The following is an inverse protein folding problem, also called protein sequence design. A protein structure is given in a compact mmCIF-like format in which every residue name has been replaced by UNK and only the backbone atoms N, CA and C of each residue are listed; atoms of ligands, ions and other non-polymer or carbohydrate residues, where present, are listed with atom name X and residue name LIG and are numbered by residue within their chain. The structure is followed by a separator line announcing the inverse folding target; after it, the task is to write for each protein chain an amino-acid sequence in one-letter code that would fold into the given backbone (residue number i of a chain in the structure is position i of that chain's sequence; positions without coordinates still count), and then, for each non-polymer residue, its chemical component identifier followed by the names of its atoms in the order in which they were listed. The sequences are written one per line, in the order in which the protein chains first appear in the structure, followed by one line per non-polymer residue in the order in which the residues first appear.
data_IF_328337459347
#
_entry.id   IF_328337459347
#
_cell.length_a   1.000
_cell.length_b   1.000
_cell.length_c   1.000
_cell.angle_alpha   90.00
_cell.angle_beta   90.00
_cell.angle_gamma   90.00
#
_symmetry.space_group_name_H-M   'P 1'
#
loop_
_entity.id
_entity.type
_entity.pdbx_description
1 polymer ?
#
# COMPACT_ATOMS: atom_id res chain seq x y z
N UNK A 1 9.46 -8.46 17.09
CA UNK A 1 8.96 -7.73 16.73
C UNK A 1 8.33 -8.40 15.42
N UNK A 2 8.54 -9.29 14.86
CA UNK A 2 7.59 -9.66 13.37
C UNK A 2 6.56 -10.55 13.76
N UNK A 3 6.56 -11.12 15.21
CA UNK A 3 5.65 -11.87 15.70
C UNK A 3 4.39 -11.24 15.79
N UNK A 4 4.15 -9.70 16.42
CA UNK A 4 2.77 -9.10 16.63
C UNK A 4 2.83 -8.33 15.35
N UNK A 5 3.36 -7.87 14.65
CA UNK A 5 3.20 -7.45 13.65
C UNK A 5 2.32 -8.27 12.68
N UNK A 6 2.82 -9.78 12.70
CA UNK A 6 1.83 -10.45 11.64
C UNK A 6 0.58 -10.91 12.64
N UNK A 7 0.45 -10.58 13.66
CA UNK A 7 -0.41 -11.09 14.22
C UNK A 7 -1.73 -10.58 13.97
N UNK A 8 -1.16 -8.88 14.22
CA UNK A 8 -2.24 -7.60 13.78
C UNK A 8 -2.72 -7.67 12.77
N UNK A 9 -1.83 -8.06 11.39
CA UNK A 9 -2.11 -7.72 10.07
C UNK A 9 -3.13 -9.08 10.02
N UNK A 10 -2.86 -10.45 10.69
CA UNK A 10 -3.85 -11.46 10.30
C UNK A 10 -5.32 -11.39 11.20
N UNK A 11 -5.29 -11.30 12.29
CA UNK A 11 -6.69 -11.14 13.21
C UNK A 11 -7.14 -10.01 12.56
N UNK A 12 -6.69 -8.59 13.29
CA UNK A 12 -7.56 -7.44 13.05
C UNK A 12 -6.90 -6.71 12.14
N UNK A 13 -6.52 -6.63 10.52
CA UNK A 13 -6.41 -6.48 9.92
C UNK A 13 -5.62 -4.92 9.99
N UNK A 14 -4.68 -4.56 11.37
CA UNK A 14 -4.75 -3.62 11.83
C UNK A 14 -5.63 -2.49 11.80
N UNK A 15 -6.41 -3.02 12.56
CA UNK A 15 -7.49 -2.26 12.94
C UNK A 15 -8.96 -2.10 12.01
N UNK A 16 -8.76 -2.17 10.43
CA UNK A 16 -9.21 -2.07 9.26
C UNK A 16 -10.60 -3.00 9.78
N UNK A 17 -10.49 -4.18 10.02
CA UNK A 17 -11.76 -4.73 10.85
C UNK A 17 -13.24 -4.02 11.15
N UNK A 18 -12.47 -3.78 12.60
CA UNK A 18 -13.20 -2.50 12.96
C UNK A 18 -13.66 -1.39 12.04
N UNK A 19 -13.01 -0.81 11.25
CA UNK A 19 -13.21 0.26 10.23
C UNK A 19 -14.22 -0.16 10.11
N UNK A 20 -14.16 -1.20 9.17
CA UNK A 20 -15.39 -1.97 8.34
C UNK A 20 -16.86 -1.81 8.73
N UNK A 21 -16.55 -2.96 9.84
CA UNK A 21 -17.69 -2.92 11.09
C UNK A 21 -18.51 -1.88 11.47
N UNK A 22 -17.23 -0.19 11.81
CA UNK A 22 -17.98 0.84 12.23
C UNK A 22 -18.89 1.32 10.93
N UNK A 23 -18.05 1.26 9.81
CA UNK A 23 -18.85 2.06 8.65
C UNK A 23 -20.02 1.52 8.27
N UNK A 24 -20.06 0.03 8.55
CA UNK A 24 -21.40 -0.41 7.77
C UNK A 24 -22.56 0.06 9.32
N UNK A 25 -21.82 -0.49 9.97
CA UNK A 25 -22.78 -0.48 11.29
C UNK A 25 -23.55 0.96 12.05
N UNK A 26 -22.82 2.04 11.86
CA UNK A 26 -23.38 3.17 12.15
C UNK A 26 -24.05 4.00 11.17
N UNK A 27 -25.39 3.80 12.14
CA UNK A 27 -26.52 4.59 11.25
C UNK A 27 -26.24 6.51 10.58
N UNK A 28 -25.80 7.51 11.22
CA UNK A 28 -25.32 8.49 11.32
C UNK A 28 -24.25 8.47 10.14
N UNK A 29 -23.66 7.57 10.03
CA UNK A 29 -23.20 8.06 8.71
C UNK A 29 -23.90 7.87 7.24
N UNK A 30 -24.40 8.20 6.83
CA UNK A 30 -25.79 7.72 5.63
C UNK A 30 -24.57 9.03 3.89
N UNK A 31 -23.63 9.05 4.06
CA UNK A 31 -22.85 9.93 2.74
C UNK A 31 -21.64 8.98 2.62
N UNK A 32 -22.18 7.67 2.83
CA UNK A 32 -20.93 6.18 2.60
C UNK A 32 -21.97 5.24 2.23
N UNK A 33 -22.37 4.58 1.07
CA UNK A 33 -22.76 3.48 0.60
C UNK A 33 -21.87 2.52 1.15
N UNK A 34 -22.66 1.55 2.49
CA UNK A 34 -22.35 0.60 2.62
C UNK A 34 -22.00 -0.59 1.94
N UNK A 35 -22.44 -0.84 0.71
CA UNK A 35 -22.69 -1.76 -0.42
C UNK A 35 -21.42 -1.75 -1.11
N UNK A 36 -20.36 -0.48 -1.22
CA UNK A 36 -19.89 0.00 -1.89
C UNK A 36 -18.16 0.04 -0.53
N UNK A 37 -18.40 -0.90 0.06
CA UNK A 37 -16.81 -0.29 1.20
C UNK A 37 -15.73 -1.37 0.04
N UNK A 38 -14.56 0.00 0.00
CA UNK A 38 -13.64 -1.38 -0.66
C UNK A 38 -11.96 -1.11 0.25
N UNK A 39 -11.28 -1.53 0.66
CA UNK A 39 -9.65 -2.08 1.21
C UNK A 39 -8.92 -2.15 0.10
N UNK A 40 -7.66 -1.47 0.17
CA UNK A 40 -6.83 -1.63 -0.22
C UNK A 40 -5.45 -2.05 0.84
N UNK A 41 -4.55 -2.20 0.29
CA UNK A 41 -2.83 -2.53 1.22
C UNK A 41 -1.90 -2.89 0.08
N UNK A 42 -0.49 -2.32 0.60
CA UNK A 42 0.50 -2.63 -0.36
C UNK A 42 1.59 -3.80 1.01
N UNK A 43 2.04 -4.21 0.77
CA UNK A 43 2.95 -5.37 1.45
C UNK A 43 2.01 -5.87 2.82
N UNK A 44 2.79 -5.70 4.39
CA UNK A 44 1.64 -5.96 5.11
C UNK A 44 0.75 -5.88 5.19
N UNK A 45 0.33 -4.37 4.45
CA UNK A 45 -1.10 -3.91 3.71
C UNK A 45 -1.95 -4.60 3.13
N UNK A 46 -1.36 -5.84 2.47
CA UNK A 46 -2.13 -6.49 1.30
C UNK A 46 -2.23 -7.33 2.33
N UNK A 47 -1.46 -8.22 2.79
CA UNK A 47 -1.98 -9.05 3.70
C UNK A 47 -2.98 -8.77 5.09
N UNK A 48 -3.29 -7.65 5.46
CA UNK A 48 -4.58 -7.52 5.76
C UNK A 48 -5.28 -6.84 5.03
N UNK A 49 -5.42 -6.68 3.62
CA UNK A 49 -6.60 -6.44 2.69
C UNK A 49 -6.91 -8.15 2.38
N UNK A 50 -6.59 -8.65 2.00
CA UNK A 50 -6.76 -10.25 1.73
C UNK A 50 -7.14 -11.31 2.94
N UNK A 51 -6.88 -10.66 4.03
CA UNK A 51 -7.41 -11.60 5.21
C UNK A 51 -9.04 -11.09 5.40
N UNK A 52 -9.09 -9.86 5.59
CA UNK A 52 -9.63 -8.84 5.64
C UNK A 52 -10.98 -9.37 4.76
N UNK A 53 -10.87 -9.57 3.22
CA UNK A 53 -11.63 -10.30 2.11
C UNK A 53 -12.60 -11.69 2.97
N UNK A 54 -11.18 -12.50 3.00
CA UNK A 54 -11.30 -13.90 3.87
C UNK A 54 -11.98 -13.58 5.20
N UNK A 55 -12.14 -12.57 6.31
CA UNK A 55 -12.71 -12.51 7.59
C UNK A 55 -14.26 -12.42 7.28
N UNK A 56 -14.66 -11.39 6.25
CA UNK A 56 -15.70 -10.98 6.16
C UNK A 56 -16.96 -11.30 4.85
N UNK A 57 -16.01 -12.27 4.18
CA UNK A 57 -16.16 -13.86 3.85
C UNK A 57 -16.74 -15.11 4.51
N UNK A 58 -15.84 -15.20 5.41
CA UNK A 58 -16.39 -16.25 5.99
C UNK A 58 -17.62 -16.06 7.21
N UNK A 59 -17.55 -14.53 7.91
CA UNK A 59 -18.78 -13.78 8.57
C UNK A 59 -19.91 -14.04 7.34
N UNK A 60 -20.23 -13.31 5.89
CA UNK A 60 -21.29 -13.08 5.54
C UNK A 60 -21.72 -14.57 5.22
N UNK A 61 -21.12 -15.69 5.14
CA UNK A 61 -21.41 -17.14 4.92
C UNK A 61 -21.88 -17.68 6.26
N UNK A 62 -21.27 -17.50 7.63
CA UNK A 62 -21.71 -17.99 8.73
C UNK A 62 -23.29 -17.34 9.09
N UNK A 63 -23.42 -15.94 8.98
CA UNK A 63 -24.66 -15.12 9.33
C UNK A 63 -25.62 -15.40 8.27
N UNK A 64 -25.67 -15.95 7.06
CA UNK A 64 -26.49 -15.30 6.34
C UNK A 64 -26.62 -13.83 5.48
N UNK A 65 -25.59 -13.51 5.71
CA UNK A 65 -25.28 -11.81 5.44
C UNK A 65 -24.60 -11.09 4.28
N UNK A 66 -25.23 -10.20 3.69
CA UNK A 66 -24.26 -9.87 3.05
C UNK A 66 -22.75 -9.46 3.48
N UNK A 67 -21.97 -9.46 2.37
CA UNK A 67 -20.86 -9.61 2.74
C UNK A 67 -20.11 -8.04 2.47
N UNK A 68 -20.06 -7.55 3.97
CA UNK A 68 -19.47 -6.04 3.96
C UNK A 68 -18.34 -5.61 3.19
N UNK A 69 -17.79 -6.35 2.93
CA UNK A 69 -16.47 -5.52 2.16
C UNK A 69 -16.25 -6.33 0.37
N UNK A 70 -17.03 -5.12 -0.04
CA UNK A 70 -17.29 -5.28 -1.74
C UNK A 70 -16.00 -5.55 -2.45
N UNK A 71 -14.66 -5.09 -2.30
CA UNK A 71 -13.50 -5.07 -2.95
C UNK A 71 -12.33 -4.50 -2.08
N UNK A 72 -11.12 -5.68 -2.83
CA UNK A 72 -10.34 -5.61 -1.81
C UNK A 72 -9.10 -5.56 -3.48
N UNK A 73 -7.80 -4.91 -2.95
CA UNK A 73 -6.93 -4.62 -3.96
C UNK A 73 -5.69 -4.63 -3.07
N UNK A 74 -5.36 -6.09 -3.45
CA UNK A 74 -3.91 -6.40 -2.62
C UNK A 74 -2.65 -5.94 -3.43
N UNK A 75 -1.78 -5.24 -3.09
CA UNK A 75 -0.16 -4.71 -3.50
C UNK A 75 0.70 -5.32 -3.14
N UNK A 76 1.64 -5.86 -4.02
CA UNK A 76 2.70 -6.44 -3.52
C UNK A 76 3.13 -7.20 -2.05
N UNK A 77 1.73 -8.42 -2.08
CA UNK A 77 1.83 -9.50 -1.21
C UNK A 77 1.15 -10.69 -2.01
N UNK A 78 1.90 -12.04 -2.07
CA UNK A 78 1.18 -12.94 -2.54
C UNK A 78 1.41 -14.23 -1.63
N UNK A 79 2.73 -14.29 -1.16
CA UNK A 79 3.47 -15.29 0.04
C UNK A 79 1.82 -15.74 1.06
N UNK A 80 1.66 -15.27 1.17
CA UNK A 80 0.47 -15.13 2.33
C UNK A 80 -0.86 -14.79 1.94
N UNK A 81 -1.95 -15.76 2.07
CA UNK A 81 -3.49 -15.51 2.10
C UNK A 81 -3.83 -15.78 0.82
N UNK A 82 -3.06 -17.21 -0.12
CA UNK A 82 -3.67 -16.96 -1.35
C UNK A 82 -3.43 -18.20 -2.09
N UNK A 83 -2.65 -18.93 -0.60
CA UNK A 83 -3.30 -20.87 -0.45
C UNK A 83 -4.72 -21.22 -0.61
N UNK A 84 -5.06 -22.60 -1.77
CA UNK A 84 -6.34 -22.66 -1.43
C UNK A 84 -7.57 -22.68 -0.48
N UNK A 85 -7.03 -23.12 0.52
CA UNK A 85 -7.83 -23.16 2.20
C UNK A 85 -7.84 -21.78 2.27
N UNK A 86 -7.06 -20.74 2.14
CA UNK A 86 -7.57 -19.32 2.44
C UNK A 86 -8.50 -18.48 1.38
N UNK A 87 -7.82 -18.82 0.49
CA UNK A 87 -8.76 -18.44 -0.88
C UNK A 87 -10.32 -18.97 -1.26
N UNK A 88 -10.18 -20.05 -0.55
CA UNK A 88 -11.90 -20.38 -0.51
C UNK A 88 -13.09 -19.84 0.27
N UNK A 89 -12.66 -18.66 1.12
CA UNK A 89 -13.65 -18.03 2.21
C UNK A 89 -13.84 -16.21 1.43
N UNK A 90 -13.26 -16.22 0.71
CA UNK A 90 -12.94 -15.06 -0.27
C UNK A 90 -13.92 -14.60 -1.20
N UNK A 91 -15.34 -13.70 -1.04
CA UNK A 91 -16.24 -13.43 -1.11
C UNK A 91 -16.13 -11.79 -1.72
N UNK A 92 -15.46 -11.39 -2.02
CA UNK A 92 -15.52 -10.16 -2.57
C UNK A 92 -14.70 -9.79 -3.98
N UNK A 93 -14.72 -8.92 -4.74
CA UNK A 93 -14.07 -8.63 -6.16
C UNK A 93 -12.90 -8.19 -5.58
N UNK A 94 -11.69 -9.08 -6.55
CA UNK A 94 -9.84 -9.11 -5.64
C UNK A 94 -9.28 -8.60 -7.23
N UNK A 95 -8.59 -7.16 -6.71
CA UNK A 95 -7.35 -6.53 -7.23
C UNK A 95 -6.03 -7.55 -6.55
N UNK A 96 -5.22 -7.99 -7.88
CA UNK A 96 -3.43 -8.14 -7.29
C UNK A 96 -2.64 -7.42 -8.14
N UNK A 97 -1.66 -7.04 -7.38
CA UNK A 97 -0.89 -6.19 -7.70
C UNK A 97 0.54 -6.79 -7.60
N UNK A 98 1.63 -7.34 -8.35
CA UNK A 98 2.29 -8.17 -8.01
C UNK A 98 3.60 -7.13 -8.49
N UNK A 99 5.06 -6.82 -7.79
CA UNK A 99 6.01 -6.23 -8.47
C UNK A 99 6.96 -7.39 -8.98
N UNK A 100 7.61 -7.19 -10.47
CA UNK A 100 7.26 -8.34 -11.18
C UNK A 100 9.51 -8.72 -10.47
N UNK A 101 9.81 -7.47 -9.85
CA UNK A 101 11.38 -7.72 -9.84
C UNK A 101 11.33 -7.26 -7.89
N UNK A 102 10.49 -7.53 -7.27
CA UNK A 102 10.18 -7.80 -6.29
C UNK A 102 11.38 -8.78 -5.35
N UNK A 103 12.23 -8.05 -4.64
CA UNK A 103 13.17 -8.75 -3.78
C UNK A 103 12.97 -9.80 -3.16
N UNK A 104 12.03 -10.14 -2.18
CA UNK A 104 10.86 -10.90 -1.50
C UNK A 104 10.50 -12.63 -2.41
N UNK A 105 10.10 -12.40 -3.53
CA UNK A 105 10.05 -13.07 -4.65
C UNK A 105 10.63 -14.59 -4.19
N UNK A 106 11.71 -14.48 -3.84
CA UNK A 106 12.12 -15.85 -3.21
C UNK A 106 11.46 -16.52 -2.44
N UNK A 107 10.34 -15.72 -1.63
CA UNK A 107 9.34 -16.86 -0.84
C UNK A 107 8.35 -17.02 -1.62
N UNK A 108 7.97 -16.86 -2.64
CA UNK A 108 6.63 -17.55 -2.83
C UNK A 108 7.18 -18.69 -3.71
N UNK A 109 5.92 -19.76 -4.21
CA UNK A 109 6.07 -20.80 -4.17
C UNK A 109 7.22 -21.27 -5.82
N UNK A 110 7.04 -20.55 -6.36
CA UNK A 110 7.98 -20.14 -8.18
C UNK A 110 9.43 -19.60 -7.50
N UNK A 111 9.46 -18.78 -6.50
CA UNK A 111 10.61 -18.03 -5.92
C UNK A 111 10.98 -16.87 -6.99
N UNK A 112 10.14 -16.61 -8.04
CA UNK A 112 10.08 -15.83 -8.36
C UNK A 112 8.49 -14.78 -8.48
N UNK A 113 9.13 -13.41 -9.22
CA UNK A 113 7.63 -12.63 -9.69
C UNK A 113 6.70 -12.72 -10.19
N UNK A 114 6.82 -13.90 -11.35
CA UNK A 114 5.74 -13.74 -11.98
C UNK A 114 4.64 -14.19 -11.97
N UNK A 115 3.20 -13.43 -11.90
CA UNK A 115 2.54 -14.03 -11.47
C UNK A 115 1.28 -14.57 -12.58
N UNK A 116 1.73 -14.70 -14.07
CA UNK A 116 1.27 -15.08 -15.07
C UNK A 116 0.94 -16.54 -14.68
N UNK A 117 2.00 -17.35 -13.90
CA UNK A 117 1.81 -18.94 -13.86
C UNK A 117 1.85 -19.01 -12.42
N UNK A 118 2.05 -17.95 -11.34
CA UNK A 118 2.11 -18.27 -10.00
C UNK A 118 1.19 -18.81 -9.72
N UNK A 119 1.32 -20.53 -8.64
CA UNK A 119 0.27 -20.52 -7.86
C UNK A 119 -0.84 -19.98 -6.86
N UNK A 120 -0.33 -18.95 -6.51
CA UNK A 120 -1.03 -17.90 -5.81
C UNK A 120 -2.06 -17.19 -6.26
N UNK A 121 -1.15 -16.68 -7.25
CA UNK A 121 -1.83 -16.04 -8.23
C UNK A 121 -3.26 -17.07 -9.16
N UNK A 122 -2.77 -18.05 -9.58
CA UNK A 122 -3.49 -18.89 -10.58
C UNK A 122 -4.91 -19.39 -9.13
N UNK A 123 -4.80 -19.86 -8.18
CA UNK A 123 -5.36 -19.94 -6.78
C UNK A 123 -6.66 -19.25 -6.86
N UNK A 124 -5.94 -18.32 -6.69
CA UNK A 124 -7.34 -16.64 -6.78
C UNK A 124 -7.86 -16.63 -7.81
N UNK A 125 -7.50 -16.81 -9.33
CA UNK A 125 -8.27 -16.33 -10.50
C UNK A 125 -9.27 -17.85 -10.32
N UNK A 126 -8.80 -18.98 -10.09
CA UNK A 126 -9.49 -20.31 -10.31
C UNK A 126 -10.62 -20.29 -8.98
N UNK A 127 -10.17 -19.73 -8.11
CA UNK A 127 -11.60 -19.65 -7.19
C UNK A 127 -13.17 -18.75 -7.33
N UNK A 128 -12.17 -17.35 -7.69
CA UNK A 128 -13.03 -16.61 -8.90
C UNK A 128 -14.05 -16.90 -9.77
N UNK A 129 -13.66 -17.43 -10.26
CA UNK A 129 -14.53 -18.13 -11.68
C UNK A 129 -15.01 -19.28 -11.84
N UNK A 130 -14.62 -20.06 -10.73
CA UNK A 130 -14.59 -21.29 -10.22
C UNK A 130 -14.37 -22.33 -11.77
N UNK A 131 -13.23 -22.31 -12.15
CA UNK A 131 -12.57 -22.92 -12.91
C UNK A 131 -10.76 -23.75 -12.98
N UNK A 132 -11.02 -24.54 -12.18
CA UNK A 132 -9.86 -25.49 -12.07
C UNK A 132 -8.82 -25.11 -13.14
N UNK A 133 -9.15 -25.52 -14.12
CA UNK A 133 -8.47 -25.31 -15.96
C UNK A 133 -7.69 -24.54 -15.76
N UNK A 134 -7.69 -23.35 -15.58
CA UNK A 134 -7.05 -21.73 -15.65
C UNK A 134 -5.25 -22.55 -15.42
N UNK A 135 -4.68 -22.62 -16.42
CA UNK A 135 -2.98 -23.12 -16.24
C UNK A 135 -2.23 -21.80 -16.54
N UNK A 136 -2.80 -20.57 -16.44
CA UNK A 136 -2.14 -19.53 -17.26
C UNK A 136 -2.61 -18.04 -17.33
N UNK A 137 -2.76 -17.23 -16.33
CA UNK A 137 -2.71 -15.75 -15.98
C UNK A 137 -2.54 -14.97 -17.50
N UNK A 138 -3.28 -14.15 -17.69
CA UNK A 138 -3.65 -12.89 -18.88
C UNK A 138 -3.62 -12.23 -17.93
N UNK A 139 -1.91 -11.60 -17.36
CA UNK A 139 -1.71 -10.27 -16.53
C UNK A 139 -2.36 -9.04 -17.56
N UNK A 140 -3.01 -8.09 -16.60
CA UNK A 140 -4.41 -6.92 -16.74
C UNK A 140 -5.73 -7.67 -17.62
N UNK A 141 -5.71 -8.79 -17.56
CA UNK A 141 -6.78 -9.01 -17.41
C UNK A 141 -7.88 -9.59 -16.99
N UNK A 142 -9.39 -8.72 -17.15
CA UNK A 142 -10.72 -9.28 -15.96
C UNK A 142 -11.01 -10.54 -15.84
N UNK A 143 -11.30 -11.15 -14.75
CA UNK A 143 -11.83 -12.58 -14.45
C UNK A 143 -13.16 -12.43 -13.97
N UNK A 144 -14.21 -13.25 -14.31
CA UNK A 144 -15.08 -13.30 -13.25
C UNK A 144 -16.18 -11.99 -13.72
N UNK A 145 -17.04 -11.82 -12.94
CA UNK A 145 -18.26 -10.64 -13.00
C UNK A 145 -18.24 -9.65 -11.82
N UNK A 146 -18.98 -8.95 -12.27
CA UNK A 146 -18.94 -8.09 -10.89
C UNK A 146 -20.27 -7.82 -9.91
N UNK A 147 -21.26 -8.52 -10.83
CA UNK A 147 -22.31 -8.79 -10.04
C UNK A 147 -22.08 -9.65 -8.91
N UNK A 148 -22.05 -10.69 -9.57
CA UNK A 148 -21.28 -12.03 -8.94
C UNK A 148 -20.14 -11.73 -7.50
N UNK A 149 -19.69 -10.48 -7.70
CA UNK A 149 -18.83 -10.55 -6.83
C UNK A 149 -17.34 -11.01 -6.35
N UNK A 150 -17.47 -10.99 -7.85
CA UNK A 150 -16.01 -12.24 -8.47
C UNK A 150 -15.32 -11.47 -9.28
N UNK A 151 -15.28 -10.63 -9.61
CA UNK A 151 -14.35 -9.65 -10.70
C UNK A 151 -13.17 -9.74 -10.26
N UNK A 152 -11.82 -10.07 -10.78
CA UNK A 152 -10.75 -10.15 -10.41
C UNK A 152 -9.63 -10.23 -11.27
N UNK A 153 -8.72 -9.18 -11.76
CA UNK A 153 -7.57 -9.05 -12.10
C UNK A 153 -6.17 -9.22 -11.33
N UNK A 154 -5.24 -9.67 -11.91
CA UNK A 154 -3.88 -9.57 -11.27
C UNK A 154 -2.83 -8.64 -12.66
N UNK A 155 -1.78 -8.09 -11.75
CA UNK A 155 -1.22 -6.97 -12.35
C UNK A 155 0.28 -7.33 -12.23
N UNK A 156 1.48 -7.34 -12.68
CA UNK A 156 2.36 -7.71 -12.39
C UNK A 156 3.70 -6.95 -13.50
N UNK A 157 3.92 -5.88 -12.79
CA UNK A 157 4.61 -4.67 -12.76
C UNK A 157 6.10 -4.60 -12.84
N UNK A 158 6.60 -4.44 -13.96
CA UNK A 158 7.96 -4.65 -13.90
C UNK A 158 8.88 -3.59 -12.78
N UNK A 159 8.57 -3.74 -11.40
CA UNK A 159 9.06 -2.76 -10.71
C UNK A 159 9.75 -3.31 -9.70
N UNK A 160 9.86 -2.38 -8.53
CA UNK A 160 10.48 -3.25 -7.23
C UNK A 160 9.36 -3.09 -6.49
N UNK A 161 9.47 -3.76 -5.21
CA UNK A 161 8.62 -3.89 -4.01
C UNK A 161 8.17 -2.63 -3.31
N UNK A 162 9.39 -1.88 -2.75
CA UNK A 162 9.10 -0.31 -2.34
C UNK A 162 8.37 0.68 -2.78
N UNK A 163 8.91 0.15 -4.29
CA UNK A 163 8.42 1.48 -5.34
C UNK A 163 6.70 1.41 -6.06
N UNK A 164 6.32 0.12 -5.68
CA UNK A 164 4.76 0.08 -6.37
C UNK A 164 3.83 0.88 -5.68
N UNK A 165 3.83 1.52 -4.82
CA UNK A 165 3.41 2.47 -4.17
C UNK A 165 3.45 3.98 -4.59
N UNK A 166 4.67 4.41 -5.42
CA UNK A 166 5.23 5.63 -5.66
C UNK A 166 5.16 5.91 -6.97
N UNK A 167 4.75 4.74 -7.91
CA UNK A 167 4.95 4.75 -9.29
C UNK A 167 3.38 4.70 -9.86
N UNK A 168 3.19 5.43 -11.29
CA UNK A 168 1.57 5.81 -12.01
C UNK A 168 1.21 4.54 -12.29
N UNK A 169 1.61 3.74 -12.89
CA UNK A 169 1.25 2.45 -13.43
C UNK A 169 0.77 1.54 -12.26
N UNK A 170 1.10 0.87 -11.06
CA UNK A 170 0.43 0.83 -9.83
C UNK A 170 -0.94 1.31 -9.31
N UNK A 171 -0.09 2.68 -8.91
CA UNK A 171 -1.81 3.56 -8.86
C UNK A 171 -2.62 3.38 -9.84
N UNK A 172 -2.20 3.69 -11.11
CA UNK A 172 -3.48 3.59 -12.44
C UNK A 172 -4.02 2.59 -12.23
N UNK A 173 -3.59 0.89 -12.36
CA UNK A 173 -4.12 0.01 -12.14
C UNK A 173 -5.38 -0.17 -10.44
N UNK A 174 -4.77 0.23 -9.44
CA UNK A 174 -4.99 0.28 -8.84
C UNK A 174 -6.87 1.09 -8.79
N UNK A 175 -6.68 2.40 -9.16
CA UNK A 175 -7.59 3.58 -9.63
C UNK A 175 -8.51 2.69 -10.29
N UNK A 176 -8.21 2.29 -11.53
CA UNK A 176 -8.97 1.73 -12.32
C UNK A 176 -9.85 0.62 -11.54
N UNK A 177 -9.41 -0.54 -10.98
CA UNK A 177 -9.64 -1.43 -10.53
C UNK A 177 -11.13 -1.23 -9.71
N UNK A 178 -10.87 -0.42 -8.68
CA UNK A 178 -11.81 0.42 -8.02
C UNK A 178 -13.42 1.18 -8.51
N UNK A 179 -12.56 2.13 -9.71
CA UNK A 179 -13.42 2.75 -10.64
C UNK A 179 -14.65 1.62 -11.16
N UNK A 180 -14.01 0.26 -11.72
CA UNK A 180 -14.43 -0.89 -12.46
C UNK A 180 -15.55 -1.44 -11.43
N UNK A 181 -15.12 -1.52 -10.58
CA UNK A 181 -15.60 -1.94 -9.12
C UNK A 181 -16.87 -1.62 -8.56
N UNK A 182 -16.75 -0.44 -8.16
CA UNK A 182 -17.88 0.49 -7.99
C UNK A 182 -18.61 1.16 -9.09
N UNK A 183 -18.51 0.68 -9.81
CA UNK A 183 -19.34 1.05 -11.41
C UNK A 183 -19.17 2.77 -11.01
N UNK A 184 -18.37 3.31 -10.72
CA UNK A 184 -18.37 4.87 -10.67
C UNK A 184 -17.71 5.31 -12.34
N UNK A 185 -18.45 6.25 -12.46
CA UNK A 185 -18.63 7.13 -13.85
C UNK A 185 -17.61 7.78 -13.87
N UNK A 186 -16.82 7.95 -15.04
CA UNK A 186 -15.20 8.65 -14.99
C UNK A 186 -15.50 9.53 -15.20
N UNK A 187 -15.39 11.09 -14.96
CA UNK A 187 -15.23 12.35 -15.05
C UNK A 187 -13.54 12.29 -15.00
N UNK A 188 -12.92 11.47 -14.31
CA UNK A 188 -11.44 11.89 -13.95
C UNK A 188 -10.74 10.36 -14.48
N UNK A 189 -9.96 10.52 -15.24
CA UNK A 189 -9.53 9.25 -15.76
C UNK A 189 -8.15 8.75 -14.96
N UNK A 190 -8.09 7.16 -14.55
CA UNK A 190 -7.03 7.10 -13.59
C UNK A 190 -5.67 7.21 -13.89
N UNK A 191 -5.08 7.79 -15.26
CA UNK A 191 -3.76 8.31 -15.37
C UNK A 191 -3.70 9.63 -15.42
N UNK A 192 -5.27 10.83 -14.70
CA UNK A 192 -4.69 12.27 -13.99
C UNK A 192 -4.12 11.88 -12.99
N UNK A 193 -3.31 11.68 -12.40
CA UNK A 193 -2.42 11.43 -11.05
C UNK A 193 -1.87 12.86 -10.97
N UNK A 194 -2.11 13.62 -9.45
CA UNK A 194 -1.28 14.54 -8.88
C UNK A 194 -0.32 14.63 -7.89
N UNK A 195 -0.72 13.47 -7.74
CA UNK A 195 0.22 12.76 -6.26
C UNK A 195 1.80 13.06 -5.98
N UNK A 196 2.75 13.19 -7.26
CA UNK A 196 3.88 13.58 -7.48
C UNK A 196 4.14 15.11 -6.95
N UNK A 197 2.97 15.94 -7.35
CA UNK A 197 3.35 17.79 -7.10
C UNK A 197 3.08 17.88 -5.48
N UNK A 198 2.24 17.05 -4.77
CA UNK A 198 2.66 16.51 -3.28
C UNK A 198 3.68 16.57 -2.64
N UNK A 199 4.10 15.17 -3.73
CA UNK A 199 5.46 14.59 -3.02
C UNK A 199 6.54 15.56 -3.47
N UNK A 200 6.71 16.59 -4.29
CA UNK A 200 7.62 17.46 -4.72
C UNK A 200 7.55 18.34 -3.65
N UNK A 201 6.49 19.01 -3.49
CA UNK A 201 6.81 20.28 -2.65
C UNK A 201 6.73 20.32 -1.29
N UNK A 202 6.41 18.43 -0.72
CA UNK A 202 6.68 18.18 0.40
C UNK A 202 7.97 18.03 0.48
N UNK A 203 8.90 17.45 -0.24
CA UNK A 203 10.74 17.84 -0.57
C UNK A 203 10.86 19.27 -0.36
N UNK A 204 10.18 20.01 -1.45
CA UNK A 204 11.15 21.44 -0.80
C UNK A 204 10.63 21.77 0.52
N UNK A 205 9.16 21.78 0.68
CA UNK A 205 9.48 22.09 2.42
C UNK A 205 10.33 21.25 3.61
N UNK A 206 10.38 20.05 2.94
CA UNK A 206 11.31 19.53 3.78
C UNK A 206 12.37 20.31 3.95
N UNK A 207 13.52 20.05 2.97
CA UNK A 207 14.62 21.35 2.23
C UNK A 207 14.94 22.82 3.07
N UNK A 208 13.55 23.40 2.78
CA UNK A 208 13.50 24.85 3.35
C UNK A 208 12.85 24.82 4.79
N UNK A 209 12.47 23.71 5.32
CA UNK A 209 12.92 23.45 7.27
C UNK A 209 14.13 23.61 7.48
N UNK A 210 14.77 22.50 6.90
CA UNK A 210 16.26 22.18 7.42
C UNK A 210 17.48 23.78 7.26
N UNK A 211 17.10 24.04 6.09
CA UNK A 211 17.63 25.83 6.08
C UNK A 211 16.94 27.36 6.87
N UNK A 212 15.97 26.64 7.58
CA UNK A 212 15.30 27.73 8.38
C UNK A 212 15.71 27.32 9.97
N UNK A 213 16.20 25.90 9.90
CA UNK A 213 16.77 25.61 11.29
C UNK A 213 17.85 26.67 11.96
N UNK A 214 18.46 27.27 11.37
CA UNK A 214 19.70 28.00 11.89
C UNK A 214 19.02 29.39 12.33
N UNK A 215 18.84 29.81 10.72
CA UNK A 215 18.56 31.35 11.15
C UNK A 215 17.53 31.61 12.12
N UNK A 216 16.57 30.59 12.33
CA UNK A 216 15.06 30.57 13.45
C UNK A 216 15.58 30.48 14.80
N UNK A 217 16.77 29.59 14.68
CA UNK A 217 17.31 29.39 16.17
C UNK A 217 18.14 30.81 16.14
N UNK A 218 19.20 31.57 15.52
CA UNK A 218 20.26 32.50 15.68
C UNK A 218 18.54 33.86 15.89
N UNK A 219 17.68 33.84 15.34
CA UNK A 219 16.20 35.17 15.49
C UNK A 219 15.37 34.42 17.35
N UNK A 220 15.33 33.39 17.61
CA UNK A 220 15.14 33.15 19.17
C UNK A 220 15.85 33.30 19.85
N UNK A 221 17.57 33.39 19.74
CA UNK A 221 18.78 33.38 20.55
C UNK A 221 18.54 35.25 21.09
N UNK A 222 18.54 35.66 19.74
CA UNK A 222 18.25 37.37 19.64
C UNK A 222 17.46 37.85 20.70
N UNK A 223 16.30 37.47 20.40
CA UNK A 223 15.36 38.01 21.50
C UNK A 223 15.04 37.22 22.96
N UNK A 224 15.71 36.06 23.01
CA UNK A 224 16.11 35.59 24.83
C UNK A 224 17.20 35.11 25.10
N UNK A 225 18.19 35.93 25.11
CA UNK A 225 19.52 35.70 25.59
C UNK A 225 20.35 34.99 26.63
N UNK A 226 18.86 34.81 27.72
CA UNK A 226 18.85 33.83 28.96
C UNK A 226 18.40 32.55 28.99
N UNK A 227 19.17 31.56 28.42
CA UNK A 227 18.51 29.96 28.67
C UNK A 227 19.30 28.67 28.18
N UNK A 228 18.86 27.51 28.98
CA UNK A 228 19.90 26.50 28.15
C UNK A 228 19.57 25.80 26.80
N UNK A 229 19.22 26.48 26.17
CA UNK A 229 19.25 26.49 24.51
C UNK A 229 20.55 27.19 24.13
N UNK A 230 21.43 28.07 24.47
CA UNK A 230 22.39 28.99 24.06
C UNK A 230 23.76 28.01 23.48
N UNK A 231 23.49 26.86 24.79
CA UNK A 231 24.65 25.85 24.43
C UNK A 231 24.38 24.20 23.29
N UNK A 232 23.58 24.42 23.30
CA UNK A 232 22.93 23.36 21.95
C UNK A 232 23.25 23.77 20.73
N UNK A 233 23.25 24.92 20.41
CA UNK A 233 23.66 25.78 19.28
C UNK A 233 24.91 26.37 19.04
N UNK A 234 25.31 26.71 19.93
CA UNK A 234 26.49 26.98 19.46
C UNK A 234 27.71 25.77 19.30
N UNK A 235 27.07 24.42 19.77
CA UNK A 235 27.57 22.95 19.62
C UNK A 235 27.58 22.43 18.24
N UNK A 236 26.07 22.83 17.75
CA UNK A 236 25.61 22.60 16.14
C UNK A 236 26.31 23.55 15.17
N UNK A 237 26.68 24.77 15.26
CA UNK A 237 27.31 25.37 14.69
C UNK A 237 28.94 25.25 14.65
N UNK A 238 29.81 24.77 15.43
CA UNK A 238 30.53 23.99 15.33
C UNK A 238 30.81 22.47 15.05
N UNK A 239 29.89 22.14 14.61
CA UNK A 239 29.84 20.80 14.28
C UNK A 239 29.30 20.91 12.76
N UNK A 240 28.94 21.81 12.60
CA UNK A 240 28.31 22.07 10.86
C UNK A 240 29.93 22.74 10.52
N UNK A 241 30.68 23.46 11.05
CA UNK A 241 31.79 24.02 10.58
C UNK A 241 32.78 22.86 10.29
N UNK A 242 32.82 22.55 11.28
CA UNK A 242 33.86 21.05 11.43
C UNK A 242 33.56 20.33 10.45
N UNK A 243 32.46 19.74 9.73
CA UNK A 243 31.77 19.17 8.74
C UNK A 243 32.15 19.75 7.24
N UNK A 244 31.90 20.79 7.12
CA UNK A 244 32.14 21.73 5.99
C UNK A 244 33.99 21.60 5.67
N UNK A 245 34.55 21.73 6.85
CA UNK A 245 35.83 21.93 6.75
C UNK A 245 37.16 20.47 6.16
N UNK A 246 36.27 19.56 6.84
CA UNK A 246 36.36 18.23 6.83
C UNK A 246 36.40 17.66 5.19
N UNK A 247 35.24 18.41 4.19
CA UNK A 247 35.17 18.53 2.90
C UNK A 247 36.37 19.70 1.89
N UNK A 248 36.62 20.15 2.29
CA UNK A 248 37.50 20.92 1.35
C UNK A 248 38.81 20.03 0.48
N UNK A 249 39.14 20.27 -0.23
CA UNK A 249 40.19 19.23 -1.53
C UNK A 249 41.17 19.45 -0.48
N UNK A 250 41.84 18.45 -0.12
CA UNK A 250 43.09 17.53 -0.11
C UNK A 250 43.77 18.43 -1.09
N UNK A 251 44.52 19.79 -1.38
CA UNK A 251 45.65 19.65 -1.79
C UNK A 251 46.62 19.45 -1.52
N UNK A 252 47.18 18.15 -2.66
CA UNK A 252 48.80 17.73 -2.38
C UNK A 252 49.64 18.50 -2.40
N UNK A 253 50.39 18.72 -2.08
CA UNK A 253 51.82 19.59 -2.31
C UNK A 253 52.99 18.02 -3.09
N UNK A 254 53.06 18.23 -4.12
CA UNK A 254 54.26 17.89 -4.82
C UNK A 254 55.18 18.60 -4.43
N UNK A 255 56.40 18.07 -3.85
CA UNK A 255 57.76 17.77 -4.11
C UNK A 255 58.42 17.09 -3.55
#
# INVERSE_FOLDING_TARGET
SSSFSRRAATTEGYGMFALVEYLYNTSNINYVDKNLIGSFGHSAGGLAAIRGAQYFGKQSKKLSEENKLHSVFVSGMVRMGFKEKDIKHVDSNVGLSYALYDEGSWQNELKNGDMSIAPEALNLVRHQVSDPSISKIGIDSFYGKLNDRNLTVVHNEKVLHPMQPYLFEPMKNQIDFFLKTFNIDRSIVATNQVWHWKEFFTLVALVCSFLLIVPFAKFLFSKYPSGPFQIIVFNLDILLINKLIVLGPISNPIS
#
